data_IF_058912681071
#
_entry.id   IF_058912681071
#
_cell.length_a   1.000
_cell.length_b   1.000
_cell.length_c   1.000
_cell.angle_alpha   90.00
_cell.angle_beta   90.00
_cell.angle_gamma   90.00
#
_symmetry.space_group_name_H-M   'P 1'
#
loop_
_entity.id
_entity.type
_entity.pdbx_description
1 polymer ?
#
# COMPACT_ATOMS: atom_id res chain seq x y z
N UNK A 1 3.83 2.96 5.17
CA UNK A 1 2.33 2.20 4.95
C UNK A 1 1.54 2.95 6.25
N UNK A 2 2.03 3.12 7.01
CA UNK A 2 0.72 3.15 8.19
C UNK A 2 -0.22 4.27 7.78
N UNK A 3 -0.07 5.45 7.47
CA UNK A 3 -0.83 6.79 7.17
C UNK A 3 -1.80 6.26 5.86
N UNK A 4 -1.06 6.43 4.38
CA UNK A 4 -1.64 6.11 3.44
C UNK A 4 -1.94 5.08 2.66
N UNK A 5 -1.44 4.21 2.92
CA UNK A 5 -1.23 2.31 3.20
C UNK A 5 -2.71 2.07 3.01
N UNK A 6 -2.98 1.75 2.06
CA UNK A 6 -4.50 0.27 2.15
C UNK A 6 -4.74 -0.60 1.85
N UNK A 7 -5.46 -1.58 2.59
CA UNK A 7 -5.49 -3.11 2.12
C UNK A 7 -6.93 -3.37 2.77
N UNK A 8 -7.51 -4.59 1.51
CA UNK A 8 -9.08 -4.57 1.14
C UNK A 8 -8.89 -5.64 0.34
N UNK A 9 -10.21 -6.72 0.00
CA UNK A 9 -10.55 -7.30 -0.89
C UNK A 9 -11.41 -6.65 -1.58
N UNK A 10 -11.00 -6.34 -3.37
CA UNK A 10 -12.35 -6.58 -4.58
C UNK A 10 -13.24 -7.16 -4.24
N UNK A 11 -14.40 -6.78 -5.31
CA UNK A 11 -15.61 -6.98 -5.68
C UNK A 11 -15.82 -8.88 -5.07
N UNK A 12 -14.37 -9.35 -6.34
CA UNK A 12 -14.11 -10.73 -6.44
C UNK A 12 -13.67 -11.11 -5.53
N UNK A 13 -13.49 -10.83 -4.15
CA UNK A 13 -12.60 -11.67 -3.33
C UNK A 13 -10.76 -11.08 -3.25
N UNK A 14 -10.47 -10.62 -4.24
CA UNK A 14 -8.89 -10.48 -4.26
C UNK A 14 -8.39 -9.50 -3.37
N UNK A 15 -7.67 -10.30 -3.10
CA UNK A 15 -6.76 -8.94 -2.29
C UNK A 15 -5.97 -7.95 -2.95
N UNK A 16 -6.21 -6.48 -2.42
CA UNK A 16 -5.39 -5.29 -3.33
C UNK A 16 -4.64 -4.97 -1.93
N UNK A 17 -3.57 -3.91 -2.57
CA UNK A 17 -2.86 -3.53 -1.77
C UNK A 17 -2.58 -2.04 -2.95
N UNK A 18 -3.00 -0.84 -1.93
CA UNK A 18 -2.63 -0.02 -2.61
C UNK A 18 -1.85 1.37 -1.64
N UNK A 19 -1.07 2.65 -2.01
CA UNK A 19 -0.96 3.88 -1.14
C UNK A 19 -1.94 4.87 -2.01
N UNK A 20 -2.42 5.67 -1.41
CA UNK A 20 -3.08 6.58 -1.78
C UNK A 20 -2.78 8.35 -1.29
N UNK A 21 -3.08 9.29 -1.78
CA UNK A 21 -1.98 10.40 -1.32
C UNK A 21 -3.47 11.44 -1.46
N UNK A 22 -3.89 11.97 -0.49
CA UNK A 22 -5.12 12.95 -1.07
C UNK A 22 -4.34 14.53 -0.14
N UNK A 23 -4.88 15.32 -1.47
CA UNK A 23 -3.35 16.32 -1.58
C UNK A 23 -5.08 17.59 -1.72
N UNK A 24 -4.36 18.68 -1.96
CA UNK A 24 -5.02 19.49 -2.29
C UNK A 24 -4.78 19.97 -3.96
N UNK A 25 -5.39 20.37 -4.73
CA UNK A 25 -5.23 20.76 -5.63
C UNK A 25 -3.90 21.67 -6.33
N UNK A 26 -3.53 22.40 -6.10
CA UNK A 26 -2.11 23.11 -5.79
C UNK A 26 -0.99 22.34 -5.76
N UNK A 27 -0.86 21.18 -5.34
CA UNK A 27 0.00 19.99 -4.71
C UNK A 27 -0.13 18.98 -5.20
N UNK A 28 -0.65 18.49 -6.23
CA UNK A 28 -0.75 17.37 -7.28
C UNK A 28 0.21 16.85 -7.68
N UNK A 29 1.20 18.11 -8.18
CA UNK A 29 2.15 17.88 -8.92
C UNK A 29 3.16 17.03 -7.66
N UNK A 30 3.94 17.99 -6.65
CA UNK A 30 4.73 17.51 -5.94
C UNK A 30 4.03 15.65 -5.16
N UNK A 31 2.33 15.21 -5.00
CA UNK A 31 2.27 14.31 -4.75
C UNK A 31 2.79 13.17 -6.02
N UNK A 32 2.56 13.56 -7.41
CA UNK A 32 2.83 12.69 -8.08
C UNK A 32 4.37 12.30 -8.05
N UNK A 33 5.14 13.47 -7.80
CA UNK A 33 6.43 13.32 -7.92
C UNK A 33 7.06 12.56 -6.45
N UNK A 34 6.21 12.61 -5.70
CA UNK A 34 6.64 11.63 -4.49
C UNK A 34 6.45 10.33 -4.63
N UNK A 35 4.91 9.92 -5.22
CA UNK A 35 4.49 8.38 -6.23
C UNK A 35 6.09 8.08 -6.74
N UNK A 36 6.04 8.88 -7.80
CA UNK A 36 6.99 8.09 -8.64
C UNK A 36 8.66 8.10 -8.31
N UNK A 37 8.70 8.48 -6.93
CA UNK A 37 10.23 8.31 -6.44
C UNK A 37 9.74 7.31 -5.37
N UNK A 38 8.62 6.84 -4.65
CA UNK A 38 8.55 5.81 -4.13
C UNK A 38 8.18 4.56 -5.04
N UNK A 39 7.56 4.61 -6.17
CA UNK A 39 7.79 3.82 -7.36
C UNK A 39 8.97 3.29 -7.68
N UNK A 40 9.67 4.01 -7.97
CA UNK A 40 11.10 3.87 -7.83
C UNK A 40 11.91 3.29 -6.67
N UNK A 41 11.90 3.65 -5.47
CA UNK A 41 12.00 3.16 -3.99
C UNK A 41 11.67 1.73 -3.77
N UNK A 42 10.60 1.50 -4.06
CA UNK A 42 9.76 -0.29 -4.09
C UNK A 42 10.67 -1.32 -5.40
N UNK A 43 10.77 -0.50 -6.27
CA UNK A 43 11.28 -1.24 -7.26
C UNK A 43 12.51 -1.80 -6.88
N UNK A 44 13.58 -1.00 -6.23
CA UNK A 44 14.85 -1.73 -5.73
C UNK A 44 14.57 -2.90 -4.84
N UNK A 45 13.57 -3.17 -4.09
CA UNK A 45 12.75 -4.11 -3.45
C UNK A 45 12.16 -5.44 -4.31
N UNK A 46 12.66 -5.11 -5.36
CA UNK A 46 11.40 -5.93 -6.17
C UNK A 46 10.34 -6.00 -5.94
N UNK A 47 9.48 -5.22 -5.68
CA UNK A 47 8.04 -4.49 -5.32
C UNK A 47 7.85 -3.63 -6.59
N UNK A 48 7.27 -4.56 -7.67
CA UNK A 48 6.22 -4.33 -8.77
C UNK A 48 5.10 -3.23 -8.48
N UNK A 49 4.89 -1.84 -8.82
CA UNK A 49 3.45 -1.14 -8.50
C UNK A 49 3.14 -0.69 -10.19
N UNK A 50 1.83 -0.46 -9.96
CA UNK A 50 0.99 -0.03 -11.06
C UNK A 50 1.40 1.33 -12.10
N UNK A 51 0.80 1.78 -12.58
CA UNK A 51 0.93 3.37 -13.30
C UNK A 51 0.26 3.95 -12.08
N UNK A 52 -0.02 5.36 -12.07
CA UNK A 52 0.13 6.31 -11.16
C UNK A 52 -1.13 6.73 -11.29
N UNK A 53 -2.43 6.60 -10.70
CA UNK A 53 -3.49 7.22 -11.40
C UNK A 53 -4.12 8.09 -10.35
N UNK A 54 -5.27 9.19 -10.88
CA UNK A 54 -6.20 9.91 -10.27
C UNK A 54 -6.90 9.38 -9.45
N UNK A 55 -7.93 9.39 -8.47
CA UNK A 55 -9.04 9.50 -8.60
C UNK A 55 -9.76 10.51 -7.99
N UNK A 56 -11.25 10.61 -7.65
CA UNK A 56 -12.08 11.36 -7.41
C UNK A 56 -12.69 10.96 -6.41
N UNK A 57 -12.69 11.94 -4.65
CA UNK A 57 -13.45 11.82 -4.03
C UNK A 57 -14.45 13.10 -3.46
N UNK A 58 -15.31 13.02 -2.87
CA UNK A 58 -16.15 13.93 -2.17
C UNK A 58 -16.05 13.79 -0.32
N UNK A 59 -15.81 15.19 0.09
CA UNK A 59 -16.23 15.45 1.14
C UNK A 59 -17.80 14.92 1.91
N UNK A 60 -17.97 15.09 3.14
CA UNK A 60 -19.45 15.17 3.64
C UNK A 60 -20.24 16.25 3.44
N UNK A 61 -18.86 17.36 3.25
CA UNK A 61 -19.85 18.85 2.49
C UNK A 61 -19.78 19.07 0.85
N UNK A 62 -19.71 17.96 0.43
CA UNK A 62 -19.88 17.82 -0.88
C UNK A 62 -18.49 18.64 -1.60
N UNK A 63 -17.60 18.88 -1.07
CA UNK A 63 -16.54 19.10 -2.35
C UNK A 63 -15.78 18.50 -2.66
N UNK A 64 -15.75 18.12 -3.70
CA UNK A 64 -14.73 17.58 -5.01
C UNK A 64 -13.19 17.41 -4.27
N UNK A 65 -12.69 16.17 -4.10
CA UNK A 65 -11.49 15.98 -3.72
C UNK A 65 -10.31 15.03 -4.94
N UNK A 66 -9.10 15.68 -4.82
CA UNK A 66 -8.66 15.10 -5.70
C UNK A 66 -7.41 14.22 -5.17
N UNK A 67 -7.22 13.18 -5.58
CA UNK A 67 -6.29 12.08 -5.21
C UNK A 67 -5.44 11.45 -5.87
N UNK A 68 -4.09 11.13 -5.76
CA UNK A 68 -3.44 10.23 -6.39
C UNK A 68 -2.68 8.40 -5.94
N UNK A 69 -3.23 7.68 -6.55
CA UNK A 69 -3.08 5.98 -6.10
C UNK A 69 -2.18 5.60 -6.48
N UNK A 70 -1.59 4.57 -5.97
CA UNK A 70 -0.23 3.96 -6.45
C UNK A 70 -0.29 2.36 -5.55
N UNK A 71 -0.94 1.40 -6.92
CA UNK A 71 -1.09 0.24 -6.51
C UNK A 71 0.14 -0.52 -6.54
N UNK A 72 -0.27 -2.00 -5.72
CA UNK A 72 1.13 -2.94 -5.72
C UNK A 72 0.19 -3.60 -6.92
N UNK A 73 1.27 -4.50 -7.47
CA UNK A 73 0.82 -5.55 -8.39
C UNK A 73 0.96 -6.92 -7.77
N UNK A 74 -0.34 -7.88 -8.11
CA UNK A 74 -0.49 -9.25 -6.79
C UNK A 74 1.10 -9.67 -7.11
N UNK A 75 1.73 -9.68 -7.99
CA UNK A 75 2.75 -10.62 -7.93
C UNK A 75 3.69 -10.90 -6.96
N UNK A 76 4.07 -9.10 -6.90
CA UNK A 76 4.51 -8.71 -6.34
C UNK A 76 4.45 -8.26 -4.16
N UNK A 77 3.11 -9.03 -3.73
CA UNK A 77 2.69 -8.92 -2.73
C UNK A 77 4.09 -9.59 -1.68
N UNK A 78 4.26 -10.97 -2.16
CA UNK A 78 5.27 -11.23 -1.07
C UNK A 78 6.26 -10.54 -0.86
N UNK A 79 7.11 -10.07 -1.98
CA UNK A 79 8.35 -9.27 -1.58
C UNK A 79 7.33 -7.61 -0.55
N UNK A 80 6.22 -7.43 -1.13
CA UNK A 80 5.63 -6.09 -0.12
C UNK A 80 6.05 -6.27 0.90
N UNK A 81 5.22 -7.79 1.85
CA UNK A 81 4.99 -8.21 2.84
C UNK A 81 6.18 -8.54 3.31
N UNK A 82 7.47 -8.87 3.09
CA UNK A 82 8.68 -9.35 3.52
C UNK A 82 9.03 -7.96 3.90
N UNK A 83 9.12 -6.63 3.00
CA UNK A 83 9.84 -5.64 3.64
C UNK A 83 9.18 -4.35 4.19
N UNK A 84 7.80 -4.63 4.36
CA UNK A 84 6.50 -3.52 4.90
C UNK A 84 6.55 -4.32 6.39
N UNK A 85 6.95 -3.55 6.97
CA UNK A 85 7.25 -3.69 8.73
C UNK A 85 5.72 -2.54 8.61
N UNK A 86 4.59 -3.68 9.20
CA UNK A 86 3.60 -2.73 9.72
C UNK A 86 3.41 -2.61 11.03
N UNK A 87 3.42 -1.16 11.30
CA UNK A 87 3.15 -0.70 12.70
C UNK A 87 1.95 -0.47 13.25
N UNK A 88 0.95 -0.88 12.97
CA UNK A 88 -0.64 -0.64 13.17
C UNK A 88 -1.00 -2.13 13.29
N UNK A 89 -1.59 -2.48 14.40
CA UNK A 89 -1.56 -4.11 14.75
C UNK A 89 -2.80 -4.48 13.73
N UNK A 90 -3.92 -3.34 13.66
CA UNK A 90 -5.01 -3.51 12.77
C UNK A 90 -4.69 -3.91 11.16
N UNK A 91 -3.82 -2.83 10.64
CA UNK A 91 -3.21 -3.24 9.66
C UNK A 91 -2.90 -4.20 9.47
N UNK A 92 -1.81 -5.03 9.72
CA UNK A 92 -0.81 -6.04 10.29
C UNK A 92 -2.40 -7.46 9.95
N UNK A 93 -3.01 -7.48 11.35
CA UNK A 93 -4.20 -8.41 11.20
C UNK A 93 -5.28 -8.34 10.10
N UNK A 94 -5.85 -6.86 9.44
CA UNK A 94 -6.71 -6.68 8.22
C UNK A 94 -5.74 -7.38 6.93
N UNK A 95 -4.69 -7.54 7.10
CA UNK A 95 -3.79 -7.91 6.02
C UNK A 95 -3.60 -9.53 5.91
N UNK A 96 -3.60 -10.21 7.21
CA UNK A 96 -3.76 -11.45 7.64
C UNK A 96 -5.18 -11.99 7.24
N UNK A 97 -5.56 -11.26 7.45
CA UNK A 97 -7.02 -11.91 7.58
C UNK A 97 -7.51 -12.03 5.65
N UNK A 98 -6.85 -11.03 4.84
CA UNK A 98 -7.06 -10.69 3.90
C UNK A 98 -6.09 -12.30 2.58
N UNK A 99 -5.18 -11.91 2.79
CA UNK A 99 -3.78 -13.25 2.08
C UNK A 99 -4.24 -14.07 2.54
N UNK A 100 -5.11 -14.77 4.00
CA UNK A 100 -4.81 -15.89 4.15
C UNK A 100 -4.11 -16.66 5.28
N UNK A 101 -3.81 -17.10 5.99
CA UNK A 101 -2.98 -17.94 6.44
C UNK A 101 -1.62 -18.22 5.87
N UNK A 102 -1.74 -19.00 4.42
CA UNK A 102 -0.82 -19.70 3.72
C UNK A 102 -0.11 -18.77 2.87
N UNK A 103 -0.16 -17.60 2.81
CA UNK A 103 0.71 -16.40 2.44
C UNK A 103 2.03 -15.99 3.11
N UNK A 104 1.07 -16.18 4.61
CA UNK A 104 1.95 -14.96 5.83
C UNK A 104 3.12 -16.22 6.27
N UNK A 105 2.49 -17.82 6.35
CA UNK A 105 3.47 -18.40 7.37
C UNK A 105 4.70 -19.42 6.41
N UNK A 106 5.08 -18.88 5.14
CA UNK A 106 5.56 -19.42 4.43
C UNK A 106 7.15 -18.97 5.03
N UNK A 107 8.50 -19.63 5.02
CA UNK A 107 9.64 -20.01 5.41
C UNK A 107 9.93 -18.43 5.04
N UNK A 108 10.43 -17.59 5.37
CA UNK A 108 11.10 -15.88 5.26
C UNK A 108 10.61 -14.85 6.35
N UNK A 109 9.39 -15.03 6.94
CA UNK A 109 9.00 -14.26 7.77
C UNK A 109 9.13 -13.89 9.32
N UNK A 110 10.41 -14.78 9.77
CA UNK A 110 10.54 -14.93 11.08
C UNK A 110 11.85 -14.16 11.39
N UNK A 111 12.54 -13.42 10.91
CA UNK A 111 13.73 -12.85 10.55
C UNK A 111 13.72 -11.71 11.28
N UNK A 112 12.41 -10.78 11.50
CA UNK A 112 12.72 -9.41 12.20
C UNK A 112 12.17 -9.51 13.39
N UNK A 113 11.91 -10.15 14.17
CA UNK A 113 11.63 -10.32 15.70
C UNK A 113 12.96 -9.64 16.64
N UNK A 114 14.15 -9.91 16.11
CA UNK A 114 14.95 -9.65 16.90
C UNK A 114 16.49 -8.62 16.66
N UNK A 115 15.64 -7.30 16.43
CA UNK A 115 16.55 -5.93 16.44
C UNK A 115 16.06 -5.32 17.62
N UNK A 116 15.93 -5.74 18.97
CA UNK A 116 16.27 -4.37 20.12
C UNK A 116 17.36 -5.34 20.89
N UNK A 117 18.11 -3.78 21.03
CA UNK A 117 19.40 -3.54 21.55
C UNK A 117 19.71 -2.37 21.63
#
# INVERSE_FOLDING_TARGET
>A
FDCEGSVWKDRNGYPRIRIKIHKAECILGNGKNFLLSLKCMLNLFGIETTEIWTITGYEKNGTKTKGLCLGVKTKSFNNFLKHINFRIKEKRKRMKDIMGSTMWDKPGFEGLHKVVR
#
